data_IF_868887535887
#
_entry.id   IF_868887535887
#
_cell.length_a   1.000
_cell.length_b   1.000
_cell.length_c   1.000
_cell.angle_alpha   90.00
_cell.angle_beta   90.00
_cell.angle_gamma   90.00
#
_symmetry.space_group_name_H-M   'P 1'
#
loop_
_entity.id
_entity.type
_entity.pdbx_description
1 polymer ?
#
# COMPACT_ATOMS: atom_id res chain seq x y z
N UNK A 1 13.13 -7.35 16.36
CA UNK A 1 13.44 -7.37 14.60
C UNK A 1 12.99 -6.58 13.60
N UNK A 2 12.46 -6.09 13.68
CA UNK A 2 12.23 -4.29 12.64
C UNK A 2 13.68 -3.35 13.69
N UNK A 3 13.09 -2.85 14.39
CA UNK A 3 13.55 -1.84 15.46
C UNK A 3 15.53 -1.66 15.32
N UNK A 4 15.27 -3.14 15.12
CA UNK A 4 16.94 -3.37 15.87
C UNK A 4 18.14 -2.94 14.26
N UNK A 5 16.90 -2.65 13.05
CA UNK A 5 17.72 -2.89 11.84
C UNK A 5 18.05 -1.19 11.88
N UNK A 6 16.72 -0.33 12.26
CA UNK A 6 16.67 0.84 12.05
C UNK A 6 18.14 1.60 13.17
N UNK A 7 18.57 1.36 14.77
CA UNK A 7 19.04 1.89 15.66
C UNK A 7 20.51 1.48 14.98
N UNK A 8 20.95 0.45 14.23
CA UNK A 8 21.88 0.29 13.51
C UNK A 8 22.29 1.13 12.04
N UNK A 9 21.75 1.67 11.34
CA UNK A 9 21.54 2.83 10.77
C UNK A 9 21.23 4.22 11.41
N UNK A 10 21.01 4.29 12.97
CA UNK A 10 21.35 5.50 13.35
C UNK A 10 22.54 5.83 13.48
N UNK A 11 23.28 4.50 14.07
CA UNK A 11 24.67 4.28 14.41
C UNK A 11 25.45 4.64 13.43
N UNK A 12 25.23 4.33 12.22
CA UNK A 12 25.73 4.35 11.12
C UNK A 12 25.39 6.35 10.28
N UNK A 13 24.57 6.64 10.91
CA UNK A 13 24.36 7.95 10.34
C UNK A 13 25.33 9.04 11.51
N UNK A 14 25.53 8.83 12.73
CA UNK A 14 26.01 9.20 13.45
C UNK A 14 27.47 9.17 13.81
N UNK A 15 27.90 8.25 13.21
CA UNK A 15 29.61 7.71 12.35
C UNK A 15 30.10 8.68 11.21
N UNK A 16 29.03 8.60 10.18
CA UNK A 16 29.14 9.80 9.13
C UNK A 16 29.23 10.96 9.60
N UNK A 17 28.48 11.33 10.12
CA UNK A 17 28.69 12.99 10.68
C UNK A 17 29.81 13.21 11.31
N UNK A 18 30.63 12.04 12.24
CA UNK A 18 31.81 12.42 12.67
C UNK A 18 33.08 12.01 11.89
N UNK A 19 32.43 12.19 10.89
CA UNK A 19 33.98 12.10 9.87
C UNK A 19 34.40 10.89 9.37
N UNK A 20 33.86 9.61 10.10
CA UNK A 20 34.50 8.18 9.73
C UNK A 20 34.51 7.74 8.56
N UNK A 21 35.49 6.55 8.28
CA UNK A 21 35.71 5.74 7.40
C UNK A 21 34.58 4.61 7.84
N UNK A 22 33.61 4.20 6.19
CA UNK A 22 33.01 2.98 6.24
C UNK A 22 33.58 1.95 7.36
N UNK A 23 35.23 2.04 7.10
CA UNK A 23 35.92 0.54 7.18
C UNK A 23 36.01 0.83 8.85
N UNK A 24 36.42 1.56 9.65
CA UNK A 24 36.21 1.98 11.08
C UNK A 24 35.22 1.88 11.37
N UNK A 25 34.20 2.60 11.30
CA UNK A 25 32.76 2.34 11.95
C UNK A 25 32.39 0.70 11.50
N UNK A 26 32.44 0.21 10.70
CA UNK A 26 31.98 -1.20 10.49
C UNK A 26 32.70 -2.16 11.53
N UNK A 27 34.08 -1.72 12.01
CA UNK A 27 34.89 -2.31 12.97
C UNK A 27 34.30 -2.20 14.19
N UNK A 28 34.11 -0.72 14.75
CA UNK A 28 33.27 -0.53 15.46
C UNK A 28 31.94 -0.88 16.26
N UNK A 29 31.50 -0.97 15.31
CA UNK A 29 29.76 -1.21 15.11
C UNK A 29 29.60 -2.91 15.13
N UNK A 30 30.41 -3.95 14.97
CA UNK A 30 31.08 -5.04 15.27
C UNK A 30 31.48 -5.18 16.75
N UNK A 31 32.61 -4.35 17.23
CA UNK A 31 32.95 -4.91 18.60
C UNK A 31 31.90 -4.44 19.50
N UNK A 32 30.95 -3.52 18.91
CA UNK A 32 29.93 -2.99 20.34
C UNK A 32 28.75 -3.90 19.68
N UNK A 33 28.13 -4.18 18.67
CA UNK A 33 26.79 -5.12 18.96
C UNK A 33 27.20 -6.18 18.04
N UNK A 34 28.54 -7.38 17.89
CA UNK A 34 28.33 -8.35 17.90
C UNK A 34 28.74 -8.86 16.30
N UNK A 35 28.97 -10.17 15.85
CA UNK A 35 29.35 -10.40 14.72
C UNK A 35 27.78 -10.99 13.84
N UNK A 36 27.97 -10.36 12.77
CA UNK A 36 26.74 -10.57 11.82
C UNK A 36 25.67 -9.38 11.73
N UNK A 37 25.96 -8.55 12.38
CA UNK A 37 25.14 -7.30 12.72
C UNK A 37 25.16 -6.53 10.81
N UNK A 38 25.74 -6.25 10.37
CA UNK A 38 25.41 -5.86 9.34
C UNK A 38 26.56 -6.44 8.12
N UNK A 39 26.55 -7.10 7.11
CA UNK A 39 27.33 -6.77 5.53
C UNK A 39 28.08 -5.46 5.61
N UNK A 40 29.28 -4.97 5.12
CA UNK A 40 29.70 -4.17 4.48
C UNK A 40 29.32 -3.36 3.82
N UNK A 41 28.41 -4.34 2.57
CA UNK A 41 27.60 -3.81 1.62
C UNK A 41 26.99 -2.77 1.91
N UNK A 42 25.79 -3.11 2.84
CA UNK A 42 24.95 -2.68 3.49
C UNK A 42 25.36 -1.03 4.01
N UNK A 43 26.43 -1.18 4.95
CA UNK A 43 27.01 0.07 5.49
C UNK A 43 27.60 0.35 4.78
N UNK A 44 28.50 0.00 3.48
CA UNK A 44 28.63 1.25 2.17
C UNK A 44 27.03 1.97 1.28
N UNK A 45 26.17 0.96 1.19
CA UNK A 45 25.11 1.59 0.20
C UNK A 45 24.56 2.64 1.50
N UNK A 46 24.52 2.49 2.64
CA UNK A 46 24.24 3.79 4.23
C UNK A 46 24.86 5.25 3.90
N UNK A 47 26.02 4.56 3.77
CA UNK A 47 27.12 6.20 3.61
C UNK A 47 26.83 6.87 2.02
N UNK A 48 26.57 5.60 0.97
CA UNK A 48 26.32 6.43 -0.47
C UNK A 48 24.64 7.32 0.06
N UNK A 49 23.87 6.66 0.31
CA UNK A 49 22.52 7.42 0.90
C UNK A 49 23.01 8.61 1.37
N UNK A 50 23.72 8.62 2.66
CA UNK A 50 23.87 10.11 3.42
C UNK A 50 24.88 10.81 2.47
N UNK A 51 25.57 10.49 1.76
CA UNK A 51 26.31 11.43 0.81
C UNK A 51 25.91 11.86 -0.34
N UNK A 52 24.38 11.60 -0.57
CA UNK A 52 23.18 12.04 -1.54
C UNK A 52 22.44 12.87 -0.72
N UNK A 53 23.17 13.54 0.45
CA UNK A 53 22.43 14.38 1.55
C UNK A 53 20.98 13.45 1.96
N UNK A 54 20.62 12.19 1.38
CA UNK A 54 19.41 12.00 2.26
C UNK A 54 19.76 11.18 3.87
N UNK A 55 19.36 11.52 4.69
CA UNK A 55 19.40 11.77 6.54
C UNK A 55 18.44 10.44 6.37
N UNK A 56 17.10 10.50 6.12
CA UNK A 56 16.33 9.42 6.00
C UNK A 56 16.93 7.95 6.26
N UNK A 57 16.27 7.63 7.56
CA UNK A 57 16.95 6.16 7.99
C UNK A 57 15.61 5.12 8.11
N UNK A 58 14.70 5.09 7.49
CA UNK A 58 13.58 4.70 7.22
C UNK A 58 14.02 3.95 6.07
N UNK A 59 13.05 2.51 5.99
CA UNK A 59 13.17 2.28 4.89
C UNK A 59 11.67 2.87 3.52
N UNK A 60 12.57 3.22 2.63
CA UNK A 60 11.93 3.62 1.19
C UNK A 60 10.30 2.64 1.10
N UNK A 61 9.42 2.81 0.95
CA UNK A 61 8.21 2.13 0.46
C UNK A 61 8.97 0.90 -0.57
N UNK A 62 8.45 0.15 -0.04
CA UNK A 62 8.79 -1.41 -0.97
C UNK A 62 8.18 -0.59 -2.38
N UNK A 63 8.57 -1.38 -3.46
CA UNK A 63 7.92 -1.22 -4.56
C UNK A 63 7.04 -2.66 -4.62
N UNK A 64 5.49 -2.96 -3.90
CA UNK A 64 4.80 -4.31 -4.45
C UNK A 64 4.96 -4.73 -5.36
N UNK A 65 4.36 -6.08 -5.83
CA UNK A 65 3.62 -6.11 -6.98
C UNK A 65 2.70 -5.29 -7.60
N UNK A 66 2.95 -4.51 -9.01
CA UNK A 66 1.73 -4.03 -9.61
C UNK A 66 0.75 -4.56 -9.67
N UNK A 67 -0.30 -4.43 -9.66
CA UNK A 67 -1.67 -5.19 -9.75
C UNK A 67 -1.93 -4.41 -11.23
N UNK A 68 -1.68 -5.14 -12.04
CA UNK A 68 -2.11 -4.93 -13.86
C UNK A 68 -3.80 -5.11 -13.74
N UNK A 69 -4.81 -4.70 -13.08
CA UNK A 69 -5.65 -4.77 -13.54
C UNK A 69 -6.12 -3.14 -13.45
N UNK A 70 -6.79 -2.86 -14.34
CA UNK A 70 -7.40 -1.49 -15.06
C UNK A 70 -8.42 -1.18 -13.84
N UNK A 71 -7.80 -0.32 -12.83
CA UNK A 71 -9.16 -0.48 -12.03
C UNK A 71 -9.67 0.80 -12.22
N UNK A 72 -9.94 1.29 -13.44
CA UNK A 72 -10.54 2.60 -13.90
C UNK A 72 -11.69 1.72 -14.62
N UNK A 73 -11.32 0.17 -15.56
CA UNK A 73 -12.32 -0.34 -15.96
C UNK A 73 -13.16 -1.10 -14.96
N UNK A 74 -12.85 -1.13 -14.19
CA UNK A 74 -13.97 -2.07 -12.91
C UNK A 74 -14.55 -0.74 -12.23
N UNK A 75 -14.04 0.36 -12.19
CA UNK A 75 -15.34 1.11 -11.86
C UNK A 75 -16.31 1.63 -12.22
N UNK A 76 -16.04 1.48 -13.95
CA UNK A 76 -16.86 2.39 -15.01
C UNK A 76 -17.84 1.35 -15.18
N UNK A 77 -17.31 -0.17 -14.93
CA UNK A 77 -18.64 -1.33 -14.91
C UNK A 77 -19.57 -1.39 -13.80
N UNK A 78 -18.84 -0.81 -12.77
CA UNK A 78 -19.77 -0.57 -11.35
C UNK A 78 -20.27 0.73 -11.31
N UNK A 79 -20.77 1.66 -11.84
CA UNK A 79 -20.64 2.81 -12.06
C UNK A 79 -21.87 2.36 -13.26
N UNK A 80 -22.01 1.29 -14.25
CA UNK A 80 -22.93 1.40 -14.97
C UNK A 80 -23.88 0.51 -14.51
N UNK A 81 -23.78 -0.16 -13.59
CA UNK A 81 -24.40 -1.58 -12.73
C UNK A 81 -24.11 -1.63 -11.19
N UNK A 82 -24.33 -1.00 -10.27
CA UNK A 82 -24.32 -1.05 -9.20
C UNK A 82 -24.78 -2.88 -8.33
N UNK A 83 -25.59 -3.21 -9.47
CA UNK A 83 -25.62 -4.92 -8.60
C UNK A 83 -25.05 -5.83 -9.40
N UNK A 84 -23.87 -5.39 -10.15
CA UNK A 84 -22.91 -6.40 -11.00
C UNK A 84 -22.27 -7.16 -9.43
N UNK A 85 -21.56 -8.58 -10.41
CA UNK A 85 -20.95 -9.13 -9.22
C UNK A 85 -19.94 -9.33 -9.42
N UNK A 86 -18.40 -9.73 -8.18
CA UNK A 86 -17.33 -9.05 -8.78
C UNK A 86 -17.21 -10.50 -9.44
N UNK A 87 -17.63 -11.92 -9.85
CA UNK A 87 -17.52 -12.43 -10.75
C UNK A 87 -18.13 -12.35 -11.85
N UNK A 88 -18.63 -11.25 -12.47
CA UNK A 88 -19.17 -10.76 -13.76
C UNK A 88 -17.97 -9.76 -14.45
N UNK A 89 -17.69 -9.45 -13.05
CA UNK A 89 -16.48 -8.08 -13.46
C UNK A 89 -15.47 -8.95 -13.94
N UNK A 90 -14.64 -9.95 -13.07
CA UNK A 90 -13.61 -10.96 -13.35
C UNK A 90 -13.62 -11.54 -14.90
N UNK A 91 -15.24 -12.40 -15.15
CA UNK A 91 -15.14 -12.53 -16.65
C UNK A 91 -14.94 -11.71 -17.37
N UNK A 92 -15.58 -10.40 -17.31
CA UNK A 92 -15.80 -9.21 -18.09
C UNK A 92 -13.86 -9.01 -18.71
N UNK A 93 -13.23 -8.64 -17.60
CA UNK A 93 -12.05 -8.13 -17.56
C UNK A 93 -10.99 -9.30 -17.59
N UNK A 94 -11.29 -10.60 -18.11
CA UNK A 94 -10.32 -11.53 -17.82
C UNK A 94 -9.61 -11.88 -16.13
N UNK A 95 -10.25 -11.60 -15.02
CA UNK A 95 -9.35 -11.17 -13.77
C UNK A 95 -10.08 -12.51 -12.84
N UNK A 96 -9.43 -12.39 -11.72
CA UNK A 96 -9.73 -13.52 -10.82
C UNK A 96 -10.30 -12.91 -10.08
N UNK A 97 -11.41 -13.87 -9.28
CA UNK A 97 -12.66 -13.03 -8.34
C UNK A 97 -11.73 -12.51 -6.92
N UNK A 98 -10.84 -12.72 -6.95
CA UNK A 98 -9.76 -12.28 -5.61
C UNK A 98 -9.18 -11.14 -5.70
N UNK A 99 -8.47 -11.08 -6.90
CA UNK A 99 -8.19 -9.38 -7.59
C UNK A 99 -9.15 -8.52 -7.90
N UNK A 100 -10.25 -8.84 -8.48
CA UNK A 100 -11.56 -7.98 -8.71
C UNK A 100 -12.15 -7.44 -7.10
N UNK A 101 -11.96 -8.13 -5.91
CA UNK A 101 -12.50 -8.22 -5.11
C UNK A 101 -11.57 -7.09 -4.00
N UNK A 102 -10.50 -7.00 -4.09
CA UNK A 102 -9.13 -6.49 -2.97
C UNK A 102 -9.60 -4.86 -4.04
N UNK A 103 -9.52 -5.00 -5.10
CA UNK A 103 -9.56 -3.75 -5.95
C UNK A 103 -10.68 -3.14 -5.29
N UNK A 104 -11.78 -3.35 -5.13
CA UNK A 104 -13.33 -2.62 -5.03
C UNK A 104 -13.15 -2.83 -3.63
N UNK A 105 -12.23 -2.98 -2.93
CA UNK A 105 -11.93 -3.16 -0.90
C UNK A 105 -11.11 -1.80 -1.17
N UNK A 106 -10.29 -1.58 -2.01
CA UNK A 106 -9.28 -0.40 -2.14
C UNK A 106 -10.05 0.62 -2.69
N UNK A 107 -11.45 0.66 -3.57
CA UNK A 107 -11.49 1.57 -3.77
C UNK A 107 -12.70 1.85 -2.59
N UNK A 108 -13.10 1.56 -1.45
CA UNK A 108 -14.00 1.86 -0.30
C UNK A 108 -15.14 0.95 -0.57
N UNK A 109 -15.52 0.01 -2.01
CA UNK A 109 -16.58 -0.01 -1.93
C UNK A 109 -17.30 -1.19 -1.27
N UNK A 110 -18.17 -0.99 -0.87
CA UNK A 110 -18.92 -2.49 -0.16
C UNK A 110 -20.19 -2.91 -0.43
N UNK A 111 -20.60 -3.90 -0.76
CA UNK A 111 -21.57 -4.86 -1.25
C UNK A 111 -22.74 -4.57 -0.09
N UNK A 112 -23.86 -4.07 -0.14
CA UNK A 112 -25.34 -3.69 0.27
C UNK A 112 -26.00 -4.21 0.35
N UNK A 113 -27.57 -4.35 0.62
CA UNK A 113 -28.51 -4.84 0.14
C UNK A 113 -29.10 -3.59 -0.12
N UNK A 114 -30.60 -3.72 -0.65
CA UNK A 114 -31.39 -2.74 -1.51
C UNK A 114 -32.21 -3.11 -0.45
N UNK A 115 -33.05 -1.16 -0.06
CA UNK A 115 -33.90 -1.04 0.81
C UNK A 115 -35.33 -2.07 0.27
N UNK A 116 -35.85 -2.74 1.03
CA UNK A 116 -37.30 -3.29 0.59
C UNK A 116 -38.53 -2.06 0.50
N UNK A 117 -39.02 -1.61 -0.90
CA UNK A 117 -39.92 -1.14 -0.96
C UNK A 117 -41.13 -1.60 -1.41
N UNK A 118 -41.96 -1.60 0.05
CA UNK A 118 -43.43 -2.20 0.00
C UNK A 118 -44.52 -2.26 -1.30
N UNK A 119 -44.59 -1.10 -2.39
CA UNK A 119 -44.75 -1.47 -3.29
C UNK A 119 -44.39 -0.75 -4.15
N UNK A 120 -44.73 -1.07 -5.82
CA UNK A 120 -44.23 -0.80 -7.15
C UNK A 120 -44.39 0.74 -7.17
N UNK A 121 -43.72 1.67 -6.99
CA UNK A 121 -44.62 2.98 -7.27
C UNK A 121 -44.86 2.79 -8.93
N UNK A 122 -46.31 3.13 -9.39
CA UNK A 122 -46.45 3.48 -10.47
C UNK A 122 -46.95 4.84 -10.57
N UNK A 123 -46.65 5.73 -12.02
CA UNK A 123 -46.50 7.12 -12.17
C UNK A 123 -47.89 8.02 -11.39
N UNK A 124 -48.76 6.91 -11.86
CA UNK A 124 -50.23 7.24 -11.34
C UNK A 124 -50.77 7.69 -9.91
N UNK A 125 -49.57 7.33 -8.90
CA UNK A 125 -49.94 7.20 -7.39
C UNK A 125 -49.05 8.28 -7.14
N UNK A 126 -48.08 8.97 -7.71
CA UNK A 126 -46.66 10.03 -7.04
C UNK A 126 -47.67 11.01 -6.84
N UNK A 127 -48.65 11.82 -7.86
CA UNK A 127 -49.61 13.11 -7.40
C UNK A 127 -50.15 13.13 -6.71
N UNK A 128 -50.59 12.00 -5.51
CA UNK A 128 -51.59 12.28 -5.02
C UNK A 128 -50.92 12.46 -3.19
N UNK A 129 -49.81 11.97 -3.28
CA UNK A 129 -49.34 12.11 -1.71
C UNK A 129 -48.62 13.74 -1.23
N UNK A 130 -49.35 14.51 -2.68
CA UNK A 130 -48.58 16.09 -2.66
C UNK A 130 -49.61 16.82 -1.22
N UNK A 131 -50.81 16.37 -1.04
CA UNK A 131 -51.96 17.19 -0.36
C UNK A 131 -51.61 16.40 1.02
N UNK A 132 -51.05 16.69 1.87
CA UNK A 132 -51.11 16.79 3.41
C UNK A 132 -50.32 18.01 4.24
#
# INVERSE_FOLDING_TARGET
MESDKQHFRHILLFYYRKGKNTVQDRKKLTDVCGEGVLKVRQCQNWFAKFRSGNSDVEDAPRSGRPVEADQDAIKALVDANRRITTREIGLRLKLSNSTVYDHLKGLGLSSKFDVWVPHVLTERIAFQTSRK
#
